data_IF_308821945461
#
_entry.id   IF_308821945461
#
_cell.length_a   1.000
_cell.length_b   1.000
_cell.length_c   1.000
_cell.angle_alpha   90.00
_cell.angle_beta   90.00
_cell.angle_gamma   90.00
#
_symmetry.space_group_name_H-M   'P 1'
#
loop_
_entity.id
_entity.type
_entity.pdbx_description
1 polymer ?
#
# COMPACT_ATOMS: atom_id res chain seq x y z
N UNK A 1 24.84 4.16 12.40
CA UNK A 1 24.14 3.36 13.21
C UNK A 1 24.73 2.11 13.15
N UNK A 2 25.37 1.59 14.42
CA UNK A 2 26.10 0.23 14.67
C UNK A 2 25.36 -0.74 13.80
N UNK A 3 25.85 -1.74 13.39
CA UNK A 3 25.09 -3.37 12.63
C UNK A 3 24.00 -3.85 13.83
N UNK A 4 24.63 -4.16 14.38
CA UNK A 4 23.43 -4.52 15.66
C UNK A 4 22.39 -3.68 15.68
N UNK A 5 22.23 -2.25 15.66
CA UNK A 5 20.95 -1.46 15.59
C UNK A 5 19.85 -1.86 14.38
N UNK A 6 20.37 -2.32 13.33
CA UNK A 6 19.47 -2.59 11.95
C UNK A 6 18.93 -3.75 11.89
N UNK A 7 19.25 -4.95 12.38
CA UNK A 7 18.80 -6.17 12.78
C UNK A 7 17.70 -6.37 13.33
N UNK A 8 17.16 -5.72 14.30
CA UNK A 8 15.89 -4.96 15.28
C UNK A 8 15.10 -4.72 14.99
N UNK A 9 14.91 -3.99 13.40
CA UNK A 9 14.21 -3.10 12.88
C UNK A 9 13.28 -3.75 11.85
N UNK A 10 11.53 -3.67 11.74
CA UNK A 10 10.93 -4.15 10.76
C UNK A 10 11.45 -3.58 9.73
N UNK A 11 11.04 -5.11 8.79
CA UNK A 11 11.93 -5.05 7.36
C UNK A 11 11.31 -3.71 6.34
N UNK A 12 10.34 -3.23 6.36
CA UNK A 12 9.77 -2.19 5.55
C UNK A 12 10.89 -0.97 5.60
N UNK A 13 11.60 -0.89 7.17
CA UNK A 13 12.83 -0.06 7.77
C UNK A 13 13.67 -0.78 7.69
N UNK A 14 14.33 -1.22 7.56
CA UNK A 14 15.27 -2.27 7.35
C UNK A 14 15.99 -1.92 5.64
N UNK A 15 15.07 -2.22 5.06
CA UNK A 15 15.27 -2.55 3.61
C UNK A 15 14.66 -1.35 2.94
N UNK A 16 14.38 -0.10 3.33
CA UNK A 16 14.35 0.73 2.92
C UNK A 16 15.26 1.70 1.92
N UNK A 17 14.67 1.63 0.83
CA UNK A 17 16.15 2.90 0.09
C UNK A 17 16.87 3.81 0.68
N UNK A 18 18.19 3.74 0.72
CA UNK A 18 18.71 4.41 1.25
C UNK A 18 19.71 5.84 0.20
N UNK A 19 19.35 5.45 -1.01
CA UNK A 19 20.03 6.08 -2.55
C UNK A 19 18.87 5.68 -3.54
N UNK A 20 19.08 7.18 -4.59
CA UNK A 20 17.89 7.17 -5.57
C UNK A 20 18.00 5.74 -6.30
N UNK A 21 19.40 4.83 -6.60
CA UNK A 21 19.38 3.84 -7.64
C UNK A 21 18.84 2.92 -6.64
N UNK A 22 18.36 2.96 -5.33
CA UNK A 22 17.54 2.02 -4.59
C UNK A 22 16.50 1.29 -5.05
N UNK A 23 15.31 2.62 -5.88
CA UNK A 23 13.90 2.89 -5.22
C UNK A 23 13.73 2.24 -7.01
N UNK A 24 12.80 1.16 -6.60
CA UNK A 24 12.79 0.26 -7.90
C UNK A 24 11.22 1.21 -8.58
N UNK A 25 10.65 0.73 -9.81
CA UNK A 25 9.43 1.01 -10.50
C UNK A 25 9.04 2.26 -10.42
N UNK A 26 9.80 3.15 -10.55
CA UNK A 26 9.67 4.93 -10.48
C UNK A 26 10.97 5.45 -11.23
N UNK A 27 11.15 4.52 -12.37
CA UNK A 27 12.55 5.16 -13.02
C UNK A 27 12.95 6.72 -13.65
N UNK A 28 11.00 6.97 -14.34
CA UNK A 28 10.98 8.38 -14.83
C UNK A 28 11.07 9.22 -13.69
N UNK A 29 10.22 9.30 -12.79
CA UNK A 29 10.08 10.00 -11.66
C UNK A 29 11.86 10.41 -10.92
N UNK A 30 12.58 9.20 -10.84
CA UNK A 30 13.65 9.38 -10.36
C UNK A 30 14.50 9.88 -11.39
N UNK A 31 14.79 9.58 -12.53
CA UNK A 31 15.51 10.21 -13.13
C UNK A 31 15.56 11.91 -13.27
N UNK A 32 14.14 12.09 -13.26
CA UNK A 32 13.79 13.82 -13.54
C UNK A 32 14.01 14.42 -12.04
N UNK A 33 13.62 13.59 -11.09
CA UNK A 33 14.06 14.13 -9.71
C UNK A 33 15.81 14.59 -9.61
N UNK A 34 16.52 13.54 -10.23
CA UNK A 34 18.12 13.20 -10.41
C UNK A 34 18.89 14.92 -11.16
N UNK A 35 18.00 14.98 -12.33
CA UNK A 35 18.21 16.14 -12.99
C UNK A 35 18.17 17.31 -12.17
N UNK A 36 16.96 17.33 -11.63
CA UNK A 36 16.75 18.96 -10.76
C UNK A 36 17.59 18.62 -8.85
N UNK A 37 18.31 18.02 -8.98
CA UNK A 37 19.29 17.47 -7.97
C UNK A 37 20.50 18.37 -8.38
N UNK A 38 21.13 17.39 -9.52
CA UNK A 38 22.53 17.91 -10.21
C UNK A 38 22.14 19.49 -10.87
N UNK A 39 21.42 19.99 -11.32
CA UNK A 39 20.94 21.18 -11.99
C UNK A 39 20.86 22.36 -10.10
N UNK A 40 20.54 21.87 -9.23
CA UNK A 40 20.52 22.58 -8.32
C UNK A 40 19.22 23.51 -8.15
N UNK A 41 18.36 23.32 -9.00
CA UNK A 41 17.08 23.82 -9.12
C UNK A 41 15.88 22.95 -8.82
N UNK A 42 15.50 22.49 -7.90
CA UNK A 42 15.24 21.76 -7.34
C UNK A 42 13.62 22.51 -6.91
N UNK A 43 12.31 22.25 -7.61
CA UNK A 43 10.98 23.17 -7.24
C UNK A 43 10.55 22.52 -6.07
N UNK A 44 9.02 23.05 -5.74
CA UNK A 44 8.39 22.51 -4.48
C UNK A 44 7.87 21.37 -5.25
N UNK A 45 7.88 19.92 -4.71
CA UNK A 45 7.72 18.93 -4.93
C UNK A 45 6.16 18.73 -4.43
N UNK A 46 5.28 18.32 -5.32
CA UNK A 46 4.32 16.89 -4.65
C UNK A 46 4.28 15.53 -5.20
N UNK A 47 4.38 14.53 -4.06
CA UNK A 47 4.46 13.27 -4.53
C UNK A 47 2.80 12.54 -4.21
N UNK A 48 2.38 12.23 -5.32
CA UNK A 48 1.08 11.69 -4.96
C UNK A 48 0.76 10.05 -5.30
N UNK A 49 0.17 9.38 -5.12
CA UNK A 49 -0.43 7.60 -5.36
C UNK A 49 -0.52 7.20 -4.01
N UNK A 50 -0.92 5.75 -5.01
CA UNK A 50 -1.36 4.89 -3.68
C UNK A 50 -0.18 4.42 -2.48
N UNK A 51 -0.57 3.91 -1.58
CA UNK A 51 0.40 3.81 -0.40
C UNK A 51 1.57 2.60 -0.87
N UNK A 52 2.87 2.54 -0.38
CA UNK A 52 3.80 1.47 -0.25
C UNK A 52 4.75 1.82 -1.93
N UNK A 53 4.19 2.98 -2.68
CA UNK A 53 4.58 2.98 -4.34
C UNK A 53 5.83 4.05 -3.76
N UNK A 54 6.48 4.06 -2.67
CA UNK A 54 7.77 4.20 -2.80
C UNK A 54 8.06 6.20 -2.58
N UNK A 55 6.90 6.38 -2.42
CA UNK A 55 6.89 8.17 -2.35
C UNK A 55 7.80 8.56 -1.06
N UNK A 56 7.68 8.24 0.31
CA UNK A 56 8.20 8.52 1.13
C UNK A 56 10.23 8.55 1.29
N UNK A 57 9.95 7.19 0.50
CA UNK A 57 11.68 6.78 0.28
C UNK A 57 12.23 7.26 -0.94
N UNK A 58 11.65 8.00 -2.30
CA UNK A 58 12.17 8.31 -2.57
C UNK A 58 12.95 10.05 -2.57
N UNK A 59 11.98 11.00 -1.61
CA UNK A 59 12.27 11.93 -0.95
C UNK A 59 13.52 11.92 -0.05
N UNK A 60 13.31 10.49 0.56
CA UNK A 60 14.42 10.37 1.80
C UNK A 60 15.71 10.30 1.04
N UNK A 61 15.72 9.37 0.29
CA UNK A 61 16.78 9.01 -0.68
C UNK A 61 17.99 10.54 -1.47
N UNK A 62 16.41 11.34 -2.19
CA UNK A 62 17.09 12.04 -2.93
C UNK A 62 17.61 12.93 -1.77
N UNK A 63 17.42 13.51 -0.55
CA UNK A 63 17.88 13.99 0.61
C UNK A 63 18.70 13.94 0.79
N UNK A 64 19.03 12.38 0.86
CA UNK A 64 20.61 11.76 1.42
C UNK A 64 21.58 12.44 0.11
N UNK A 65 21.28 12.24 -0.66
CA UNK A 65 22.25 11.74 -1.87
C UNK A 65 22.71 14.04 -2.31
N UNK A 66 21.32 14.43 -1.84
CA UNK A 66 21.84 16.06 -1.97
C UNK A 66 22.64 16.81 -0.28
N UNK A 67 23.03 16.21 0.85
CA UNK A 67 22.70 16.85 1.70
C UNK A 67 24.06 15.36 2.42
N UNK A 68 24.12 14.50 2.35
CA UNK A 68 25.01 13.94 2.61
C UNK A 68 25.25 13.71 4.29
N UNK A 69 26.09 14.10 4.69
CA UNK A 69 26.69 14.72 6.07
C UNK A 69 25.59 15.13 7.24
N UNK A 70 25.47 16.62 6.19
CA UNK A 70 24.35 17.13 6.65
C UNK A 70 22.52 17.14 6.90
N UNK A 71 22.21 16.22 6.15
CA UNK A 71 20.81 15.52 6.40
C UNK A 71 20.12 16.31 7.64
N UNK A 72 20.79 15.72 8.58
CA UNK A 72 20.15 16.05 9.78
C UNK A 72 19.85 17.24 10.51
N UNK A 73 20.62 18.47 10.04
CA UNK A 73 20.50 20.06 9.37
C UNK A 73 19.50 20.54 8.45
N UNK A 74 20.01 19.90 7.43
CA UNK A 74 18.99 20.63 6.16
C UNK A 74 18.03 19.71 6.01
N UNK A 75 17.11 18.69 6.42
CA UNK A 75 15.77 18.15 6.11
C UNK A 75 14.90 18.28 7.71
N UNK A 76 13.81 18.70 7.34
CA UNK A 76 12.49 18.65 8.47
C UNK A 76 11.37 17.81 8.09
N UNK A 77 11.77 16.54 8.44
CA UNK A 77 10.46 15.58 8.52
C UNK A 77 9.09 15.64 9.60
N UNK A 78 7.73 15.69 8.14
CA UNK A 78 7.16 16.00 9.66
C UNK A 78 6.52 15.19 8.78
N UNK A 79 5.52 14.64 9.52
CA UNK A 79 3.67 14.30 9.37
C UNK A 79 2.49 14.98 10.28
N UNK A 80 2.02 15.32 8.83
CA UNK A 80 0.44 16.31 8.56
C UNK A 80 -0.60 15.78 9.30
N UNK A 81 -0.63 14.35 9.49
CA UNK A 81 -1.76 13.87 10.12
C UNK A 81 -1.97 13.55 11.91
N UNK A 82 -0.45 14.61 12.17
CA UNK A 82 0.09 14.65 13.81
C UNK A 82 -0.90 15.39 14.53
N UNK A 83 -1.54 14.53 15.67
CA UNK A 83 -2.81 15.58 16.57
C UNK A 83 -2.15 16.40 17.37
N UNK A 84 -1.20 16.50 17.32
CA UNK A 84 -0.43 17.53 18.31
C UNK A 84 -1.04 19.33 17.53
N UNK A 85 -1.30 19.30 16.98
CA UNK A 85 -2.09 20.85 15.97
C UNK A 85 -1.56 21.17 15.18
N UNK A 86 -2.22 21.92 13.86
CA UNK A 86 -1.81 22.47 13.22
C UNK A 86 -0.97 23.63 13.55
N UNK A 87 -0.66 24.46 14.49
CA UNK A 87 -0.22 25.35 15.22
C UNK A 87 1.50 25.17 15.66
N UNK A 88 1.84 23.78 15.85
CA UNK A 88 2.60 22.85 16.32
C UNK A 88 3.74 22.70 14.91
N UNK A 89 2.89 22.17 14.33
CA UNK A 89 2.98 22.15 12.85
C UNK A 89 3.77 23.35 12.11
N UNK A 90 2.76 24.38 12.01
CA UNK A 90 3.23 25.49 11.57
C UNK A 90 4.21 26.34 12.59
N UNK A 91 4.61 26.17 13.39
CA UNK A 91 5.62 27.29 14.30
C UNK A 91 6.99 26.04 14.04
N UNK A 92 7.15 24.90 13.91
CA UNK A 92 8.05 23.73 13.60
C UNK A 92 8.46 24.40 12.14
N UNK A 93 7.70 24.21 11.38
CA UNK A 93 8.24 25.08 9.90
C UNK A 93 8.79 26.10 10.09
N UNK A 94 7.87 27.03 10.40
CA UNK A 94 8.51 28.53 10.27
C UNK A 94 9.88 28.68 11.01
N UNK A 95 9.85 28.22 12.36
CA UNK A 95 11.62 27.91 12.81
C UNK A 95 12.15 27.40 11.99
N UNK A 96 12.09 26.03 11.12
CA UNK A 96 12.92 25.64 10.60
C UNK A 96 13.35 26.49 9.62
N UNK A 97 12.58 27.18 8.93
CA UNK A 97 12.39 27.58 7.61
C UNK A 97 13.25 29.27 8.04
N UNK A 98 13.11 29.96 8.97
CA UNK A 98 13.68 30.93 8.97
C UNK A 98 15.17 30.95 9.59
N UNK A 99 15.57 29.87 10.03
CA UNK A 99 16.94 29.66 10.27
C UNK A 99 17.89 29.97 9.57
N UNK A 100 18.76 31.01 8.77
CA UNK A 100 20.23 30.89 8.17
C UNK A 100 21.06 29.66 8.48
N UNK A 101 21.54 28.97 7.86
CA UNK A 101 22.88 28.25 8.09
C UNK A 101 23.68 29.24 7.38
N UNK A 102 24.02 29.87 7.98
CA UNK A 102 26.01 30.46 7.41
C UNK A 102 26.50 29.85 6.71
N UNK A 103 26.93 28.13 7.01
CA UNK A 103 28.45 27.71 6.26
C UNK A 103 27.95 27.03 5.24
N UNK A 104 26.43 26.51 4.76
CA UNK A 104 26.19 25.92 3.64
C UNK A 104 25.53 26.46 2.32
N UNK A 105 25.88 26.44 1.35
CA UNK A 105 25.28 27.13 0.28
C UNK A 105 24.23 25.97 -0.06
N UNK A 106 22.87 26.81 0.15
CA UNK A 106 22.04 25.62 -0.38
C UNK A 106 20.79 26.05 0.11
N UNK A 107 19.67 25.07 -0.04
CA UNK A 107 18.33 25.76 0.23
C UNK A 107 17.94 24.30 1.58
N UNK A 108 17.07 24.42 2.26
CA UNK A 108 16.60 23.49 3.46
C UNK A 108 15.14 22.25 2.24
N UNK A 109 15.03 21.44 2.67
CA UNK A 109 13.70 20.77 2.76
C UNK A 109 13.15 20.25 3.56
N UNK A 110 11.67 20.71 3.39
CA UNK A 110 10.97 20.44 4.41
C UNK A 110 10.07 19.02 3.40
N UNK A 111 9.63 17.96 4.41
CA UNK A 111 9.35 16.77 3.73
C UNK A 111 7.59 16.86 4.80
N UNK A 112 6.70 17.08 4.40
CA UNK A 112 5.21 17.06 5.01
C UNK A 112 4.75 15.79 4.34
N UNK A 113 4.67 14.53 5.45
CA UNK A 113 3.83 13.09 4.70
C UNK A 113 2.25 13.62 5.22
N UNK A 114 1.41 12.59 4.79
CA UNK A 114 0.12 12.51 4.71
C UNK A 114 -0.36 13.70 4.70
N UNK A 115 -0.39 14.87 3.54
CA UNK A 115 -0.76 16.73 3.93
C UNK A 115 -2.33 16.18 3.45
N UNK A 116 -2.77 15.42 2.78
CA UNK A 116 -4.34 14.63 2.39
C UNK A 116 -5.20 14.69 3.86
N UNK A 117 -4.49 14.33 5.14
CA UNK A 117 -5.16 14.06 6.17
C UNK A 117 -5.43 16.19 6.51
N UNK A 118 -4.94 16.74 6.04
CA UNK A 118 -4.79 18.43 7.01
C UNK A 118 -5.88 19.07 6.19
N UNK A 119 -6.56 19.76 7.27
CA UNK A 119 -8.08 20.33 6.83
C UNK A 119 -7.83 21.24 6.01
N UNK A 120 -8.82 22.19 5.29
CA UNK A 120 -8.44 23.23 4.26
C UNK A 120 -7.70 24.36 5.08
N UNK A 121 -8.34 24.33 6.21
CA UNK A 121 -7.15 25.84 7.03
C UNK A 121 -5.82 25.45 7.20
N UNK A 122 -5.46 24.44 7.11
CA UNK A 122 -3.92 24.10 7.25
C UNK A 122 -3.34 24.05 6.29
N UNK A 123 -4.09 23.73 5.12
CA UNK A 123 -3.55 24.23 3.87
C UNK A 123 -3.19 25.01 3.10
N UNK A 124 -4.19 26.01 3.80
CA UNK A 124 -4.20 27.95 3.45
C UNK A 124 -3.43 28.32 3.84
N UNK A 125 -2.84 27.79 5.32
CA UNK A 125 -1.73 28.45 6.21
C UNK A 125 -1.09 27.91 5.40
N UNK A 126 -0.44 26.41 5.12
CA UNK A 126 0.52 26.19 4.65
C UNK A 126 1.00 26.92 3.35
N UNK A 127 0.41 27.09 2.37
CA UNK A 127 0.28 27.67 1.32
C UNK A 127 0.87 29.29 1.36
N UNK A 128 0.54 30.13 2.29
CA UNK A 128 1.70 31.25 2.87
C UNK A 128 2.96 31.23 3.23
N UNK A 129 3.56 30.12 3.92
CA UNK A 129 4.72 29.38 4.85
C UNK A 129 5.53 29.22 3.26
N UNK A 130 4.98 28.49 2.21
CA UNK A 130 5.67 28.12 1.13
C UNK A 130 5.78 29.30 0.50
N UNK A 131 5.14 30.07 0.18
CA UNK A 131 5.59 31.71 -0.85
C UNK A 131 6.28 32.65 0.27
N UNK A 132 5.99 32.52 1.64
CA UNK A 132 7.50 33.51 2.25
C UNK A 132 8.79 33.05 2.03
N UNK A 133 9.06 31.85 2.40
CA UNK A 133 9.96 30.85 2.61
C UNK A 133 11.08 30.22 1.27
N UNK A 134 10.14 30.44 0.18
CA UNK A 134 10.75 30.12 -1.37
C UNK A 134 12.13 30.16 -1.65
N UNK A 135 12.32 31.29 -1.15
CA UNK A 135 14.27 31.80 -1.35
C UNK A 135 15.08 31.04 -0.54
N UNK A 136 14.71 30.09 0.25
CA UNK A 136 15.67 29.35 1.06
C UNK A 136 15.87 28.13 1.34
N UNK A 137 14.02 27.47 0.96
CA UNK A 137 13.42 25.98 1.40
C UNK A 137 12.47 25.65 0.29
N UNK A 138 12.69 24.46 0.50
CA UNK A 138 11.32 23.43 -0.74
C UNK A 138 10.84 22.92 0.00
N UNK A 139 9.66 22.31 -0.24
CA UNK A 139 8.93 21.77 0.33
C UNK A 139 8.77 20.78 -0.53
N UNK A 140 8.53 19.19 0.06
CA UNK A 140 8.07 18.25 -0.81
C UNK A 140 6.76 17.60 -0.09
N UNK A 141 5.69 17.99 -0.69
CA UNK A 141 4.10 17.58 0.05
C UNK A 141 3.94 15.80 -0.77
N UNK A 142 3.65 15.26 0.54
CA UNK A 142 3.26 13.72 0.15
C UNK A 142 1.45 13.66 0.32
N UNK A 143 1.09 12.90 -0.34
CA UNK A 143 -0.12 12.31 -0.12
C UNK A 143 -0.70 11.13 -1.04
N UNK A 144 -1.65 10.61 -0.38
CA UNK A 144 -2.10 9.45 -1.42
C UNK A 144 -3.06 9.75 -2.30
N UNK A 145 -4.20 11.50 -1.97
CA UNK A 145 -5.18 11.47 -2.56
C UNK A 145 -4.94 12.85 -3.14
N UNK A 146 -5.03 12.94 -4.79
CA UNK A 146 -4.62 14.60 -5.01
C UNK A 146 -5.18 15.44 -4.92
N UNK A 147 -6.37 15.32 -5.09
CA UNK A 147 -7.90 15.58 -4.94
C UNK A 147 -8.44 16.21 -3.88
N UNK A 148 -7.85 15.67 -2.94
CA UNK A 148 -7.79 16.24 -0.93
C UNK A 148 -7.02 17.32 -0.92
N UNK A 149 -5.95 17.80 -1.93
CA UNK A 149 -5.15 19.11 -1.66
C UNK A 149 -5.65 20.05 -2.11
N UNK A 150 -5.72 21.14 -1.94
CA UNK A 150 -6.27 22.71 -2.06
C UNK A 150 -5.26 22.63 -3.95
N UNK A 151 -5.96 23.31 -4.74
CA UNK A 151 -5.69 23.60 -5.75
C UNK A 151 -4.55 24.62 -5.90
N UNK A 152 -4.64 25.53 -4.93
CA UNK A 152 -3.95 26.81 -4.26
C UNK A 152 -2.14 26.26 -4.35
N UNK A 153 -2.35 24.85 -3.46
CA UNK A 153 -0.76 24.25 -3.13
C UNK A 153 -0.36 23.37 -4.79
N UNK A 154 -1.43 23.15 -4.76
CA UNK A 154 -1.00 22.46 -6.18
C UNK A 154 0.09 22.79 -7.48
N UNK A 155 -0.73 24.42 -7.63
CA UNK A 155 -0.83 25.07 -8.15
C UNK A 155 1.18 26.05 -8.10
N UNK A 156 1.44 25.35 -7.23
CA UNK A 156 2.81 26.00 -6.93
C UNK A 156 3.91 24.76 -6.91
N UNK A 157 3.48 23.28 -6.81
CA UNK A 157 4.60 22.31 -6.90
C UNK A 157 4.15 22.00 -8.04
N UNK A 158 5.32 21.06 -8.64
CA UNK A 158 5.82 20.17 -9.73
C UNK A 158 4.94 18.53 -9.13
N UNK A 159 4.01 17.99 -9.67
CA UNK A 159 3.43 16.76 -9.38
C UNK A 159 3.74 15.95 -9.77
N UNK A 160 4.26 14.98 -9.20
CA UNK A 160 4.63 13.14 -8.96
C UNK A 160 3.71 12.30 -9.07
N UNK A 161 3.31 11.49 -10.19
CA UNK A 161 2.13 10.74 -9.68
C UNK A 161 3.00 9.28 -9.72
N UNK A 162 2.88 9.05 -8.37
CA UNK A 162 3.72 7.49 -8.39
C UNK A 162 2.88 6.24 -8.70
N UNK A 163 2.28 5.37 -9.28
CA UNK A 163 1.43 4.13 -9.59
C UNK A 163 1.86 3.53 -8.95
N UNK A 164 1.13 2.22 -8.65
CA UNK A 164 1.35 0.68 -8.24
C UNK A 164 2.41 0.33 -9.00
N UNK A 165 3.26 -0.40 -7.71
CA UNK A 165 4.58 -1.20 -8.21
C UNK A 165 4.30 -2.32 -9.38
N UNK A 166 5.23 -2.62 -10.61
CA UNK A 166 4.41 -3.74 -11.23
C UNK A 166 5.62 -4.54 -10.38
N UNK A 167 5.00 -5.92 -11.47
CA UNK A 167 5.38 -6.98 -9.87
C UNK A 167 6.74 -7.28 -10.35
N UNK A 168 7.43 -6.94 -11.30
CA UNK A 168 8.59 -7.19 -11.54
C UNK A 168 9.87 -6.33 -10.70
N UNK A 169 9.26 -5.17 -10.49
CA UNK A 169 10.02 -4.16 -9.74
C UNK A 169 10.01 -4.68 -7.59
N UNK A 170 8.69 -5.34 -7.46
CA UNK A 170 8.70 -5.72 -6.33
C UNK A 170 9.26 -6.93 -6.31
N UNK A 171 9.31 -8.17 -7.30
CA UNK A 171 10.29 -9.17 -7.01
C UNK A 171 11.83 -9.03 -6.68
N UNK A 172 12.37 -7.86 -7.53
CA UNK A 172 13.71 -7.75 -7.81
C UNK A 172 13.96 -7.38 -5.98
N UNK A 173 12.92 -6.67 -5.66
CA UNK A 173 13.28 -6.15 -3.99
C UNK A 173 13.25 -7.34 -3.05
N UNK A 174 11.58 -8.20 -3.10
CA UNK A 174 11.56 -9.44 -2.33
C UNK A 174 13.01 -10.40 -2.48
N UNK A 175 13.31 -10.32 -3.61
CA UNK A 175 14.40 -11.52 -3.82
C UNK A 175 15.68 -10.84 -3.18
N UNK A 176 16.34 -9.90 -3.16
CA UNK A 176 16.99 -9.07 -2.21
C UNK A 176 16.83 -9.19 -1.17
N UNK A 177 15.38 -9.35 -0.06
CA UNK A 177 15.42 -9.62 1.18
C UNK A 177 15.61 -11.21 1.43
N UNK A 178 14.68 -11.75 0.50
CA UNK A 178 15.00 -13.46 1.05
C UNK A 178 16.80 -13.91 0.81
N UNK A 179 17.18 -13.21 -0.02
CA UNK A 179 19.07 -13.67 0.03
C UNK A 179 19.67 -13.01 0.98
N UNK A 180 19.17 -11.86 1.66
CA UNK A 180 19.58 -11.06 2.98
C UNK A 180 19.38 -11.80 3.98
N UNK A 181 18.06 -12.43 4.21
CA UNK A 181 17.87 -13.11 5.73
C UNK A 181 18.13 -14.95 5.55
N UNK A 182 18.36 -14.94 4.34
CA UNK A 182 18.62 -16.78 4.02
C UNK A 182 17.13 -17.51 3.82
N UNK A 183 15.79 -17.19 3.48
CA UNK A 183 15.01 -17.65 3.83
C UNK A 183 14.82 -18.42 2.19
N UNK A 184 13.61 -19.46 2.53
CA UNK A 184 13.27 -20.50 1.66
C UNK A 184 12.13 -20.05 1.56
N UNK A 185 11.69 -19.92 -0.20
CA UNK A 185 10.17 -20.08 -0.21
C UNK A 185 9.82 -20.66 -1.62
N UNK A 186 8.90 -21.25 -1.70
CA UNK A 186 8.72 -22.03 -3.08
C UNK A 186 8.28 -21.21 -3.61
N UNK A 187 8.33 -21.07 -5.37
CA UNK A 187 7.40 -19.97 -6.22
C UNK A 187 6.53 -20.07 -6.74
N UNK A 188 5.69 -20.78 -6.24
CA UNK A 188 4.24 -20.73 -5.80
C UNK A 188 3.88 -19.59 -4.81
N UNK A 189 4.46 -19.79 -3.65
CA UNK A 189 3.80 -18.70 -2.46
C UNK A 189 4.87 -17.29 -3.33
N UNK A 190 6.21 -17.36 -3.59
CA UNK A 190 6.23 -16.28 -4.53
C UNK A 190 5.60 -15.46 -5.17
N UNK A 191 4.85 -16.30 -6.10
CA UNK A 191 3.77 -15.58 -7.07
C UNK A 191 2.71 -15.11 -6.30
N UNK A 192 2.77 -16.12 -5.33
CA UNK A 192 0.99 -15.68 -4.36
C UNK A 192 1.23 -14.43 -3.60
N UNK A 193 2.93 -14.08 -3.09
CA UNK A 193 3.04 -12.89 -2.46
C UNK A 193 3.01 -11.99 -3.50
N UNK A 194 3.74 -11.65 -4.27
CA UNK A 194 3.39 -10.85 -5.54
C UNK A 194 1.97 -10.31 -5.86
N UNK A 195 1.10 -11.46 -5.79
CA UNK A 195 -0.16 -11.21 -6.54
C UNK A 195 -0.98 -10.53 -5.17
N UNK A 196 -1.00 -10.97 -4.16
CA UNK A 196 -1.84 -9.92 -3.49
C UNK A 196 -1.32 -8.89 -2.25
N UNK A 197 0.28 -8.77 -3.24
CA UNK A 197 0.61 -7.24 -2.72
C UNK A 197 -0.05 -6.06 -3.22
N UNK A 198 -0.12 -6.43 -4.13
CA UNK A 198 -0.89 -5.24 -5.04
C UNK A 198 -0.57 -4.05 -5.74
N UNK A 199 0.79 -4.30 -5.42
CA UNK A 199 1.95 -3.15 -5.92
C UNK A 199 2.23 -2.34 -4.89
N UNK A 200 1.80 -3.20 -3.85
CA UNK A 200 2.37 -2.55 -2.17
C UNK A 200 3.03 -2.92 -1.65
N UNK A 201 4.85 -2.62 -1.62
CA UNK A 201 6.00 -2.80 -1.34
C UNK A 201 5.82 -3.56 0.28
N UNK A 202 5.63 -2.39 1.21
CA UNK A 202 5.11 -2.71 2.39
C UNK A 202 4.25 -3.71 2.96
N UNK A 203 3.27 -3.73 2.05
CA UNK A 203 2.48 -4.80 2.52
C UNK A 203 3.41 -6.63 1.86
N UNK A 204 3.54 -6.09 0.70
CA UNK A 204 4.85 -7.49 0.56
C UNK A 204 5.55 -7.61 1.95
N UNK A 205 6.50 -6.76 2.34
CA UNK A 205 7.55 -7.22 3.11
C UNK A 205 7.23 -7.42 4.36
N UNK A 206 5.78 -6.95 4.81
CA UNK A 206 4.95 -7.28 6.21
C UNK A 206 4.86 -9.04 6.45
N UNK A 207 4.08 -9.24 5.01
CA UNK A 207 3.73 -10.47 4.74
C UNK A 207 5.19 -11.23 5.09
N UNK A 208 5.73 -11.49 4.31
CA UNK A 208 7.54 -11.69 4.06
C UNK A 208 8.02 -11.91 5.59
N UNK A 209 7.80 -10.92 6.14
CA UNK A 209 8.72 -11.01 7.44
C UNK A 209 7.76 -11.57 8.34
N UNK A 210 6.13 -11.69 8.76
CA UNK A 210 5.24 -12.21 9.20
C UNK A 210 5.64 -14.05 9.05
N UNK A 211 5.92 -14.53 7.77
CA UNK A 211 5.91 -15.89 7.24
C UNK A 211 7.20 -16.37 7.89
N UNK A 212 8.25 -15.41 7.90
CA UNK A 212 9.48 -15.76 8.49
C UNK A 212 9.51 -15.82 9.77
N UNK A 213 8.50 -15.29 10.43
CA UNK A 213 8.82 -15.54 11.97
C UNK A 213 8.17 -16.51 12.33
N UNK A 214 6.99 -16.99 11.67
CA UNK A 214 6.63 -17.98 11.74
C UNK A 214 7.18 -19.47 11.76
N UNK A 215 8.07 -19.19 10.63
CA UNK A 215 9.02 -20.15 10.35
C UNK A 215 10.08 -20.63 11.49
N UNK A 216 10.56 -19.57 11.84
CA UNK A 216 11.66 -19.06 13.13
C UNK A 216 11.40 -19.50 14.41
N UNK A 217 10.17 -19.49 15.05
CA UNK A 217 9.38 -19.88 16.48
C UNK A 217 9.80 -21.33 16.50
N UNK A 218 9.92 -21.25 18.07
CA UNK A 218 9.93 -22.37 18.76
C UNK A 218 8.81 -23.87 18.45
N UNK A 219 9.35 -24.91 17.89
CA UNK A 219 8.02 -25.77 17.42
C UNK A 219 7.18 -26.23 18.76
N UNK A 220 5.51 -25.35 18.68
CA UNK A 220 4.69 -26.27 20.05
C UNK A 220 5.30 -27.95 19.39
N UNK A 221 4.48 -28.99 20.61
CA UNK A 221 4.94 -30.25 20.39
C UNK A 221 4.07 -30.77 19.92
N UNK A 222 4.50 -31.42 18.46
CA UNK A 222 3.88 -32.07 17.50
C UNK A 222 4.04 -31.42 16.43
N UNK A 223 4.36 -29.85 16.32
CA UNK A 223 4.18 -29.80 14.58
C UNK A 223 5.75 -29.60 14.04
N UNK A 224 5.63 -30.37 12.70
CA UNK A 224 6.59 -30.11 12.09
C UNK A 224 7.19 -28.74 11.26
N UNK A 225 8.33 -28.29 11.82
CA UNK A 225 8.38 -26.70 11.35
C UNK A 225 8.29 -26.86 9.64
N UNK A 226 8.12 -26.26 8.85
CA UNK A 226 8.51 -25.80 7.55
C UNK A 226 9.10 -25.54 7.06
N UNK A 227 10.63 -25.84 6.66
CA UNK A 227 11.68 -24.87 6.29
C UNK A 227 11.69 -24.11 5.38
N UNK A 228 10.24 -24.33 5.06
CA UNK A 228 9.76 -23.25 3.28
C UNK A 228 8.79 -22.27 3.32
N UNK A 229 9.02 -21.16 3.28
CA UNK A 229 7.74 -20.33 3.33
C UNK A 229 6.40 -20.73 2.17
N UNK A 230 5.45 -21.31 2.47
CA UNK A 230 4.36 -21.84 1.43
C UNK A 230 3.63 -20.90 1.17
N UNK A 231 2.36 -21.65 -0.23
CA UNK A 231 1.23 -20.46 -0.20
C UNK A 231 0.52 -20.65 0.81
N UNK A 232 -0.07 -21.54 1.31
CA UNK A 232 -1.03 -21.32 2.64
C UNK A 232 -0.64 -20.41 3.80
N UNK A 233 0.78 -20.48 4.12
CA UNK A 233 1.01 -19.29 4.77
C UNK A 233 0.86 -18.24 4.79
N UNK A 234 0.98 -17.77 3.55
CA UNK A 234 1.15 -16.40 3.05
C UNK A 234 -0.30 -15.86 2.91
N UNK A 235 -1.80 -16.77 2.75
CA UNK A 235 -2.46 -16.63 2.39
C UNK A 235 -3.52 -16.34 3.91
N UNK A 236 -2.94 -17.05 4.88
CA UNK A 236 -3.23 -17.07 6.15
C UNK A 236 -2.76 -15.98 6.94
N UNK A 237 -1.30 -15.78 6.59
CA UNK A 237 -0.96 -14.27 7.04
C UNK A 237 -1.68 -13.10 6.47
N UNK A 238 -2.19 -12.91 5.88
CA UNK A 238 -2.95 -11.78 4.76
C UNK A 238 -4.12 -12.10 5.43
N UNK A 239 -4.95 -12.89 5.82
CA UNK A 239 -6.41 -13.61 5.20
C UNK A 239 -7.16 -13.40 4.57
N UNK A 240 -6.13 -13.86 3.54
CA UNK A 240 -6.85 -13.56 2.23
C UNK A 240 -7.52 -15.35 1.67
N UNK A 241 -8.56 -15.20 1.02
CA UNK A 241 -9.33 -16.35 1.10
C UNK A 241 -8.64 -16.89 -0.20
N UNK A 242 -8.34 -18.24 0.33
CA UNK A 242 -7.37 -19.30 -0.81
C UNK A 242 -8.49 -19.58 -2.24
N UNK A 243 -7.96 -19.42 -3.20
CA UNK A 243 -8.45 -19.78 -4.27
C UNK A 243 -9.59 -21.01 -4.49
N UNK A 244 -8.85 -22.06 -3.85
CA UNK A 244 -9.44 -23.03 -3.75
C UNK A 244 -10.96 -23.31 -2.86
N UNK A 245 -10.67 -22.07 -2.15
CA UNK A 245 -11.61 -22.37 -1.12
C UNK A 245 -13.06 -21.04 -1.96
N UNK A 246 -12.81 -20.63 -2.66
CA UNK A 246 -13.50 -19.57 -3.66
C UNK A 246 -14.34 -20.15 -4.09
N UNK A 247 -13.31 -21.15 -5.28
CA UNK A 247 -13.98 -22.36 -6.12
C UNK A 247 -14.82 -22.93 -5.58
N UNK A 248 -14.98 -23.55 -4.28
CA UNK A 248 -15.76 -24.40 -3.56
C UNK A 248 -17.15 -24.12 -3.77
N UNK A 249 -16.67 -22.71 -2.81
CA UNK A 249 -17.83 -21.62 -2.36
C UNK A 249 -18.97 -21.52 -4.19
N UNK A 250 -18.09 -21.28 -5.06
CA UNK A 250 -18.78 -20.80 -5.95
C UNK A 250 -19.29 -21.98 -6.65
N UNK A 251 -18.80 -23.15 -7.11
CA UNK A 251 -19.24 -24.65 -7.32
C UNK A 251 -20.45 -24.80 -7.02
N UNK A 252 -20.59 -24.87 -5.07
CA UNK A 252 -21.70 -25.15 -4.49
C UNK A 252 -22.85 -24.09 -5.20
N UNK A 253 -22.36 -22.60 -5.17
CA UNK A 253 -23.52 -21.91 -5.57
C UNK A 253 -24.46 -22.11 -7.00
N UNK A 254 -23.63 -22.28 -7.62
CA UNK A 254 -23.37 -22.86 -9.18
C UNK A 254 -24.49 -24.09 -9.19
N UNK A 255 -24.18 -25.07 -8.68
CA UNK A 255 -24.44 -26.69 -8.94
C UNK A 255 -25.80 -27.36 -7.97
N UNK A 256 -25.04 -26.75 -6.54
CA UNK A 256 -26.23 -27.48 -5.23
C UNK A 256 -27.66 -26.59 -5.33
N UNK A 257 -28.34 -26.79 -4.74
CA UNK A 257 -29.47 -26.04 -3.79
C UNK A 257 -28.99 -24.90 -3.02
N UNK A 258 -29.73 -24.39 -2.74
CA UNK A 258 -29.78 -22.75 -1.61
C UNK A 258 -29.42 -23.37 -0.46
N UNK A 259 -30.05 -24.06 0.34
CA UNK A 259 -29.68 -24.67 1.50
C UNK A 259 -27.94 -25.34 1.82
N UNK A 260 -27.60 -26.01 1.14
CA UNK A 260 -26.23 -26.94 0.72
C UNK A 260 -25.37 -25.66 0.57
N UNK A 261 -25.23 -24.68 -0.28
CA UNK A 261 -24.69 -23.67 -0.50
C UNK A 261 -24.51 -22.34 0.60
N UNK A 262 -25.34 -22.07 1.05
CA UNK A 262 -25.44 -21.56 2.45
C UNK A 262 -24.27 -22.25 2.98
N UNK A 263 -24.80 -23.37 4.09
CA UNK A 263 -24.27 -24.51 4.56
C UNK A 263 -22.19 -24.01 4.23
N UNK A 264 -22.39 -24.69 2.77
CA UNK A 264 -20.57 -24.56 2.52
C UNK A 264 -20.32 -23.49 2.83
N UNK A 265 -20.58 -22.12 2.55
CA UNK A 265 -19.95 -20.81 2.51
C UNK A 265 -20.21 -20.53 4.20
N UNK A 266 -20.70 -20.79 4.91
CA UNK A 266 -20.97 -20.29 6.04
C UNK A 266 -20.02 -21.23 7.15
N UNK A 267 -19.78 -22.43 6.37
CA UNK A 267 -19.03 -23.31 7.06
C UNK A 267 -17.77 -22.91 6.75
N UNK A 268 -17.60 -23.18 5.12
CA UNK A 268 -15.49 -22.34 5.11
C UNK A 268 -15.54 -21.12 6.10
N UNK A 269 -16.30 -20.09 6.24
CA UNK A 269 -15.97 -18.57 6.09
C UNK A 269 -15.67 -19.17 7.99
N UNK A 270 -16.34 -19.64 8.50
CA UNK A 270 -16.04 -19.70 10.08
C UNK A 270 -14.34 -20.38 10.22
N UNK A 271 -14.46 -21.48 9.01
CA UNK A 271 -13.23 -22.59 9.32
C UNK A 271 -12.08 -21.68 9.12
N UNK A 272 -11.76 -20.74 8.21
CA UNK A 272 -11.19 -19.91 7.67
C UNK A 272 -10.99 -18.41 7.85
N UNK A 273 -11.90 -18.23 8.97
CA UNK A 273 -12.19 -16.92 9.33
C UNK A 273 -12.30 -15.90 7.95
N UNK A 274 -12.78 -16.05 7.17
CA UNK A 274 -12.89 -15.15 5.83
C UNK A 274 -14.12 -13.95 6.12
N UNK A 275 -13.76 -12.57 5.95
CA UNK A 275 -14.49 -11.66 5.77
C UNK A 275 -15.29 -12.02 4.02
N UNK A 276 -16.87 -11.85 4.16
CA UNK A 276 -17.79 -11.50 2.64
C UNK A 276 -16.95 -10.68 1.56
N UNK A 277 -16.47 -9.75 2.17
CA UNK A 277 -16.14 -8.72 0.91
C UNK A 277 -14.68 -9.25 0.57
N UNK A 278 -14.32 -9.89 0.70
CA UNK A 278 -12.91 -10.87 0.31
C UNK A 278 -13.60 -12.02 -0.61
N UNK A 279 -14.60 -12.81 -0.31
CA UNK A 279 -15.12 -13.72 -1.22
C UNK A 279 -15.85 -12.64 -1.95
N UNK A 280 -16.50 -11.82 -2.00
CA UNK A 280 -16.79 -11.19 -3.26
C UNK A 280 -15.45 -10.87 -4.37
N UNK A 281 -14.67 -9.98 -4.07
CA UNK A 281 -13.30 -10.04 -4.30
C UNK A 281 -12.98 -11.48 -5.39
N UNK A 282 -12.89 -12.57 -4.84
CA UNK A 282 -12.77 -14.16 -5.29
C UNK A 282 -13.66 -14.07 -6.36
N UNK A 283 -14.95 -13.88 -5.79
CA UNK A 283 -16.02 -14.17 -6.85
C UNK A 283 -15.66 -13.42 -8.27
N UNK A 284 -15.94 -12.18 -8.18
CA UNK A 284 -15.19 -11.12 -9.64
C UNK A 284 -13.96 -11.91 -10.44
N UNK A 285 -13.38 -12.24 -9.44
CA UNK A 285 -11.92 -12.34 -10.16
C UNK A 285 -12.23 -14.32 -11.06
N UNK A 286 -12.81 -14.58 -10.37
CA UNK A 286 -12.54 -16.17 -10.80
C UNK A 286 -13.80 -16.18 -12.04
N UNK A 287 -15.12 -15.02 -11.87
CA UNK A 287 -16.48 -15.55 -12.40
C UNK A 287 -15.86 -14.89 -13.76
N UNK A 288 -14.84 -13.95 -13.59
CA UNK A 288 -14.30 -13.19 -15.06
C UNK A 288 -13.57 -14.04 -15.91
N UNK A 289 -13.53 -15.38 -15.41
CA UNK A 289 -12.41 -16.11 -16.34
C UNK A 289 -12.91 -17.11 -16.65
N UNK A 290 -14.77 -17.64 -16.43
CA UNK A 290 -16.06 -18.34 -16.82
C UNK A 290 -16.79 -17.36 -17.90
N UNK A 291 -16.97 -18.06 -19.03
CA UNK A 291 -17.82 -18.04 -20.31
C UNK A 291 -18.90 -18.19 -20.36
N UNK A 292 -19.44 -16.62 -19.30
CA UNK A 292 -20.75 -16.33 -19.46
C UNK A 292 -21.10 -15.16 -20.50
N UNK A 293 -22.57 -15.16 -20.44
CA UNK A 293 -23.03 -14.31 -21.15
C UNK A 293 -23.30 -13.09 -20.88
N UNK A 294 -22.92 -12.09 -22.04
CA UNK A 294 -22.44 -10.56 -21.28
C UNK A 294 -23.66 -9.68 -20.09
N UNK A 295 -24.73 -10.29 -20.45
CA UNK A 295 -25.73 -9.63 -19.26
C UNK A 295 -25.91 -10.36 -18.08
N UNK A 296 -25.63 -11.61 -17.99
CA UNK A 296 -25.36 -12.88 -16.78
C UNK A 296 -24.25 -11.92 -16.26
N UNK A 297 -23.33 -11.81 -16.63
CA UNK A 297 -21.89 -11.12 -16.11
C UNK A 297 -22.08 -9.74 -15.63
N UNK A 298 -22.93 -9.15 -16.08
CA UNK A 298 -23.36 -7.76 -15.77
C UNK A 298 -24.62 -7.47 -14.40
N UNK A 299 -24.94 -8.95 -14.45
CA UNK A 299 -26.09 -8.50 -13.48
C UNK A 299 -25.35 -9.72 -12.28
N UNK A 300 -24.27 -10.15 -12.57
CA UNK A 300 -24.14 -10.74 -11.05
C UNK A 300 -23.22 -9.29 -11.03
N UNK A 301 -22.13 -8.91 -11.66
CA UNK A 301 -21.36 -7.64 -10.98
C UNK A 301 -22.05 -6.59 -10.66
N UNK A 302 -23.14 -6.25 -11.08
CA UNK A 302 -24.23 -4.78 -10.55
C UNK A 302 -24.51 -5.66 -8.89
N UNK A 303 -25.23 -6.53 -9.10
CA UNK A 303 -25.09 -7.02 -7.71
C UNK A 303 -24.64 -7.38 -6.40
N UNK A 304 -23.23 -7.73 -7.16
CA UNK A 304 -22.22 -8.17 -6.09
C UNK A 304 -21.89 -6.78 -5.37
N UNK A 305 -21.68 -5.88 -6.48
CA UNK A 305 -21.30 -4.15 -5.76
C UNK A 305 -22.29 -3.47 -4.88
N UNK A 306 -23.52 -4.18 -5.61
CA UNK A 306 -24.66 -3.11 -4.21
C UNK A 306 -24.61 -3.77 -3.15
N UNK A 307 -24.04 -5.33 -3.17
CA UNK A 307 -24.39 -6.32 -2.04
C UNK A 307 -22.85 -5.71 -0.76
N UNK A 308 -21.98 -5.07 -1.55
CA UNK A 308 -20.48 -4.83 -1.34
C UNK A 308 -20.82 -3.13 -0.58
N UNK A 309 -21.05 -2.60 -1.16
CA UNK A 309 -22.21 -1.14 -0.63
C UNK A 309 -22.80 -1.56 0.57
N UNK A 310 -23.87 -2.39 0.57
CA UNK A 310 -24.50 -2.71 1.42
C UNK A 310 -23.54 -3.21 2.94
N UNK A 311 -22.74 -3.98 2.77
CA UNK A 311 -21.72 -4.62 3.88
C UNK A 311 -20.83 -2.95 4.47
N UNK A 312 -20.48 -2.56 3.58
CA UNK A 312 -19.70 -1.35 3.96
C UNK A 312 -20.53 0.05 4.72
N UNK A 313 -21.66 -0.12 4.80
CA UNK A 313 -22.94 0.59 5.52
C UNK A 313 -23.48 -0.27 6.51
N UNK A 314 -22.56 -1.69 7.19
CA UNK A 314 -22.97 -2.15 8.55
C UNK A 314 -24.11 -2.83 7.99
N UNK A 315 -24.30 -3.85 6.88
CA UNK A 315 -25.72 -4.57 6.98
C UNK A 315 -25.61 -5.70 7.48
N UNK A 316 -26.17 -6.69 7.97
CA UNK A 316 -26.35 -7.84 8.71
C UNK A 316 -25.48 -8.96 7.80
N UNK A 317 -24.55 -8.94 8.16
CA UNK A 317 -23.16 -10.40 7.46
C UNK A 317 -24.46 -11.74 7.08
N UNK A 318 -25.12 -12.15 7.42
CA UNK A 318 -26.25 -13.16 7.28
C UNK A 318 -27.15 -12.66 6.19
N UNK A 319 -27.93 -11.77 6.06
CA UNK A 319 -28.52 -11.18 4.88
C UNK A 319 -27.57 -11.02 3.93
N UNK A 320 -26.39 -10.41 3.76
CA UNK A 320 -25.62 -10.45 2.70
C UNK A 320 -25.16 -11.46 2.31
N UNK A 321 -24.87 -12.40 3.19
CA UNK A 321 -24.29 -13.87 2.90
C UNK A 321 -25.48 -14.44 1.97
N UNK A 322 -26.88 -14.86 2.53
CA UNK A 322 -27.96 -14.93 1.56
C UNK A 322 -28.12 -14.01 0.12
N UNK A 323 -27.79 -12.77 0.28
CA UNK A 323 -28.14 -11.84 -1.02
C UNK A 323 -26.97 -12.05 -2.05
N UNK A 324 -25.98 -12.33 -1.89
CA UNK A 324 -24.51 -12.83 -2.38
C UNK A 324 -25.15 -14.30 -3.41
N UNK A 325 -25.66 -15.51 -2.69
CA UNK A 325 -25.86 -16.66 -3.14
C UNK A 325 -27.42 -16.12 -4.13
N UNK A 326 -28.48 -15.49 -3.52
CA UNK A 326 -29.33 -15.32 -4.69
C UNK A 326 -29.31 -14.67 -5.60
N UNK A 327 -28.09 -13.36 -5.36
CA UNK A 327 -27.79 -13.06 -6.77
C UNK A 327 -27.29 -13.50 -7.63
N UNK A 328 -26.30 -14.49 -7.45
CA UNK A 328 -25.60 -15.79 -8.27
C UNK A 328 -26.71 -16.32 -9.14
N UNK A 329 -27.51 -16.86 -8.58
CA UNK A 329 -28.67 -17.91 -8.69
C UNK A 329 -28.95 -17.55 -9.94
N UNK A 330 -29.70 -16.59 -9.44
CA UNK A 330 -30.78 -15.33 -10.24
C UNK A 330 -30.43 -15.05 -11.86
N UNK A 331 -29.14 -14.68 -11.38
CA UNK A 331 -28.49 -14.10 -12.75
C UNK A 331 -28.35 -15.44 -13.90
N UNK A 332 -27.83 -16.36 -13.13
CA UNK A 332 -27.41 -17.57 -13.96
C UNK A 332 -28.92 -18.43 -14.20
N UNK A 333 -30.04 -18.23 -14.14
CA UNK A 333 -31.26 -18.36 -14.16
C UNK A 333 -31.67 -18.28 -15.76
N UNK A 334 -31.04 -16.78 -15.93
CA UNK A 334 -30.99 -16.02 -16.83
C UNK A 334 -30.23 -16.57 -18.36
N UNK A 335 -29.20 -17.20 -17.91
CA UNK A 335 -28.28 -18.07 -18.98
C UNK A 335 -28.86 -19.09 -19.89
N UNK A 336 -29.73 -19.94 -18.74
CA UNK A 336 -30.62 -20.86 -18.92
C UNK A 336 -31.89 -20.75 -20.26
N UNK A 337 -32.33 -19.93 -20.20
CA UNK A 337 -33.33 -19.03 -20.77
C UNK A 337 -33.21 -18.57 -22.02
#
# INVERSE_FOLDING_TARGET
MSKSNRDNLPWVEKYRPTNLNEVYGQNEIVTTIRKFAEDGRIPHLLFYGPPGTGKTSTIIALAREIYGVNYKNMVLELNASDDRGIDVVRDQIKNFASTRQIFNKGFKLIILDEADAMTNVAQNALRRVIEKYTKNTRFCILANYAHKINPALLSRCTRFRFSPLKKEAIEERVDIVIKSENLKISDDAKKSLLKLSEGDMRKALNVLQACAASISGEPEEGEILEDEITTDMIYECIGAPRPKSIEIVLDSIMEKDWSNAYSTMTRLRSTEGLALIDLIGGFVEILSKYDLKEETRVDILQGLGDIEYGISKGGSDKIQSTAIIGCIKSALEHEVM
#
